data_IF_168098899432
#
_entry.id   IF_168098899432
#
_cell.length_a   1.000
_cell.length_b   1.000
_cell.length_c   1.000
_cell.angle_alpha   90.00
_cell.angle_beta   90.00
_cell.angle_gamma   90.00
#
_symmetry.space_group_name_H-M   'P 1'
#
loop_
_entity.id
_entity.type
_entity.pdbx_description
1 polymer ?
#
# COMPACT_ATOMS: atom_id res chain seq x y z
N UNK A 1 45.05 29.68 -21.89
CA UNK A 1 44.97 28.37 -20.22
C UNK A 1 43.23 28.43 -20.66
N UNK A 2 43.58 26.50 -19.95
CA UNK A 2 42.27 25.70 -20.10
C UNK A 2 41.59 25.53 -18.76
N UNK A 3 40.60 25.74 -18.64
CA UNK A 3 39.70 24.92 -17.62
C UNK A 3 38.63 25.27 -18.14
N UNK A 4 37.73 24.02 -18.38
CA UNK A 4 36.35 23.38 -18.88
C UNK A 4 35.96 23.14 -17.89
N UNK A 5 34.70 23.89 -17.17
CA UNK A 5 33.98 22.85 -16.19
C UNK A 5 32.42 22.99 -16.99
N UNK A 6 31.88 22.49 -18.11
CA UNK A 6 30.86 22.49 -18.59
C UNK A 6 30.35 21.97 -16.49
N UNK A 7 29.29 22.08 -16.06
CA UNK A 7 28.28 21.25 -15.17
C UNK A 7 26.91 20.68 -16.35
N UNK A 8 27.89 19.86 -16.60
CA UNK A 8 26.93 19.16 -17.46
C UNK A 8 26.53 17.65 -16.40
N UNK A 9 25.24 17.07 -16.79
CA UNK A 9 24.97 15.78 -15.94
C UNK A 9 24.68 15.77 -14.33
N UNK A 10 23.43 16.13 -14.04
CA UNK A 10 22.29 15.69 -12.83
C UNK A 10 21.47 14.97 -14.26
N UNK A 11 21.83 14.17 -15.67
CA UNK A 11 21.22 13.21 -15.98
C UNK A 11 20.65 12.69 -14.83
N UNK A 12 19.26 12.39 -14.38
CA UNK A 12 18.99 11.35 -13.82
C UNK A 12 19.38 10.11 -14.33
N UNK A 13 19.78 9.33 -13.65
CA UNK A 13 19.59 7.68 -14.63
C UNK A 13 18.82 6.87 -13.82
N UNK A 14 17.44 6.56 -14.26
CA UNK A 14 17.31 5.47 -15.24
C UNK A 14 16.15 5.42 -15.75
N UNK A 15 15.73 5.25 -17.05
CA UNK A 15 14.44 4.74 -17.52
C UNK A 15 14.77 3.26 -17.04
N UNK A 16 14.05 3.30 -15.81
CA UNK A 16 13.53 2.01 -14.47
C UNK A 16 12.18 1.17 -16.04
N UNK A 17 12.86 0.55 -16.39
CA UNK A 17 12.00 -0.39 -17.33
C UNK A 17 10.67 -0.65 -15.87
N UNK A 18 9.53 0.21 -17.03
CA UNK A 18 8.04 -0.43 -16.49
C UNK A 18 8.08 -1.96 -15.94
N UNK A 19 8.80 -3.05 -15.13
CA UNK A 19 8.65 -4.00 -15.04
C UNK A 19 7.86 -3.76 -13.70
N UNK A 20 6.76 -4.59 -13.65
CA UNK A 20 5.84 -4.81 -12.30
C UNK A 20 6.21 -5.89 -11.35
N UNK A 21 5.65 -5.89 -10.62
CA UNK A 21 6.55 -6.92 -9.30
C UNK A 21 6.64 -8.46 -9.72
N UNK A 22 7.74 -8.80 -9.47
CA UNK A 22 7.77 -10.10 -10.13
C UNK A 22 6.95 -10.96 -9.17
N UNK A 23 5.83 -11.62 -10.20
CA UNK A 23 5.02 -12.71 -10.05
C UNK A 23 5.43 -13.69 -9.55
N UNK A 24 4.88 -14.74 -9.42
CA UNK A 24 4.69 -16.06 -9.79
C UNK A 24 4.30 -16.38 -10.83
N UNK A 25 4.16 -17.78 -11.17
CA UNK A 25 3.57 -18.39 -12.74
C UNK A 25 2.24 -18.09 -12.62
N UNK A 26 1.67 -18.13 -11.58
CA UNK A 26 -0.10 -17.80 -11.59
C UNK A 26 -0.54 -16.52 -11.41
N UNK A 27 0.43 -15.71 -11.75
CA UNK A 27 0.03 -13.73 -11.61
C UNK A 27 -0.11 -13.23 -10.35
N UNK A 28 0.11 -13.53 -9.23
CA UNK A 28 -0.18 -13.81 -7.91
C UNK A 28 1.43 -13.07 -7.38
N UNK A 29 1.53 -12.38 -6.74
CA UNK A 29 2.75 -11.81 -5.37
C UNK A 29 3.57 -13.32 -5.20
N UNK A 30 4.70 -13.51 -5.98
CA UNK A 30 5.22 -14.28 -5.26
C UNK A 30 5.81 -14.30 -3.90
N UNK A 31 5.43 -15.01 -3.09
CA UNK A 31 5.16 -14.86 -1.61
C UNK A 31 7.03 -15.28 -0.74
N UNK A 32 7.85 -15.46 -2.02
CA UNK A 32 9.27 -16.15 -1.46
C UNK A 32 9.86 -14.77 -0.80
N UNK A 33 10.44 -14.66 0.50
CA UNK A 33 11.02 -13.41 1.10
C UNK A 33 12.08 -12.80 0.17
N UNK A 34 12.88 -13.25 -0.97
CA UNK A 34 13.92 -12.73 -1.28
C UNK A 34 13.35 -12.03 -2.97
N UNK A 35 11.98 -11.86 -2.82
CA UNK A 35 11.03 -11.46 -4.18
C UNK A 35 10.42 -10.76 -3.70
N UNK A 36 9.66 -10.77 -2.44
CA UNK A 36 9.16 -9.91 -1.52
C UNK A 36 9.84 -8.90 -1.43
N UNK A 37 11.28 -8.65 -0.92
CA UNK A 37 12.19 -7.49 -0.78
C UNK A 37 12.43 -6.73 -1.87
N UNK A 38 12.99 -7.55 -3.25
CA UNK A 38 13.52 -7.16 -4.38
C UNK A 38 12.14 -6.54 -4.76
N UNK A 39 10.69 -6.52 -4.59
CA UNK A 39 9.66 -5.56 -5.14
C UNK A 39 9.64 -4.51 -4.19
N UNK A 40 9.80 -4.48 -2.71
CA UNK A 40 10.01 -3.44 -1.51
C UNK A 40 10.72 -2.43 -2.64
N UNK A 41 12.29 -2.51 -2.60
CA UNK A 41 13.38 -2.06 -2.79
C UNK A 41 13.17 -1.59 -3.80
N UNK A 42 12.63 -2.10 -4.85
CA UNK A 42 12.46 -1.64 -6.24
C UNK A 42 10.91 -0.77 -7.10
N UNK A 43 10.63 -0.51 -5.53
CA UNK A 43 9.28 0.45 -5.98
C UNK A 43 8.65 -0.19 -6.53
N UNK A 44 7.94 -1.56 -6.31
CA UNK A 44 7.27 -2.46 -7.81
C UNK A 44 6.05 -2.58 -7.14
N UNK A 45 5.07 -2.05 -7.71
CA UNK A 45 3.58 -2.27 -7.21
C UNK A 45 2.49 -2.55 -8.34
N UNK A 46 1.79 -3.34 -7.94
CA UNK A 46 0.28 -3.69 -9.30
C UNK A 46 -0.40 -2.71 -8.14
N UNK A 47 -1.31 -1.68 -9.02
CA UNK A 47 -2.04 -1.34 -8.82
C UNK A 47 -2.89 -1.98 -9.84
N UNK A 48 -4.38 -2.35 -9.43
CA UNK A 48 -5.52 -3.35 -10.17
C UNK A 48 -5.69 -2.36 -11.15
N UNK A 49 -5.41 -2.69 -12.50
CA UNK A 49 -6.25 -2.17 -13.99
C UNK A 49 -7.21 -3.47 -14.56
N UNK A 50 -8.11 -2.30 -15.04
CA UNK A 50 -8.99 -2.88 -15.79
C UNK A 50 -10.26 -4.13 -15.45
N UNK A 51 -10.76 -3.79 -13.98
CA UNK A 51 -12.17 -4.71 -13.53
C UNK A 51 -12.52 -3.54 -12.67
N UNK A 52 -13.97 -3.08 -13.89
CA UNK A 52 -14.62 -1.72 -13.59
C UNK A 52 -15.64 -1.48 -12.38
N UNK A 53 -15.35 -2.55 -11.34
CA UNK A 53 -15.95 -2.39 -9.92
C UNK A 53 -15.15 -1.73 -8.90
N UNK A 54 -13.54 -2.38 -8.83
CA UNK A 54 -12.22 -2.05 -7.85
C UNK A 54 -11.23 -1.16 -8.01
N UNK A 55 -11.56 -0.47 -9.42
CA UNK A 55 -10.36 0.71 -9.35
C UNK A 55 -10.06 1.77 -7.87
N UNK A 56 -8.72 1.83 -7.89
CA UNK A 56 -9.16 2.69 -6.50
C UNK A 56 -9.15 4.08 -7.30
N UNK A 57 -9.82 5.41 -6.52
CA UNK A 57 -9.74 6.72 -6.41
C UNK A 57 -8.43 6.88 -6.67
N UNK A 58 -7.52 7.77 -7.20
CA UNK A 58 -6.44 7.88 -8.17
C UNK A 58 -5.83 9.25 -6.57
N UNK A 59 -6.73 9.61 -6.03
CA UNK A 59 -6.14 10.40 -4.73
C UNK A 59 -5.44 9.54 -3.27
N UNK A 60 -6.75 8.41 -3.94
CA UNK A 60 -6.58 6.93 -2.62
C UNK A 60 -4.88 6.29 -3.07
N UNK A 61 -4.55 6.24 -4.52
CA UNK A 61 -3.31 6.16 -4.85
C UNK A 61 -2.13 7.12 -4.35
N UNK A 62 -2.71 7.97 -4.90
CA UNK A 62 -1.28 9.13 -4.37
C UNK A 62 -0.91 9.09 -2.77
N UNK A 63 -2.16 9.30 -2.16
CA UNK A 63 -1.89 8.90 -0.48
C UNK A 63 -0.95 7.44 -0.23
N UNK A 64 -1.36 6.71 -1.00
CA UNK A 64 -0.72 5.17 -0.86
C UNK A 64 0.73 5.73 -1.14
N UNK A 65 0.65 5.97 -2.76
CA UNK A 65 2.46 6.16 -2.81
C UNK A 65 2.96 7.40 -2.04
N UNK A 66 2.88 8.32 -1.14
CA UNK A 66 3.22 9.33 -0.28
C UNK A 66 3.78 8.48 1.01
N UNK A 67 2.82 7.10 1.31
CA UNK A 67 2.83 6.77 2.60
C UNK A 67 3.82 6.03 2.25
N UNK A 68 4.30 5.51 1.36
CA UNK A 68 5.32 3.90 1.08
C UNK A 68 5.94 4.85 0.38
N UNK A 69 6.44 5.83 0.26
CA UNK A 69 7.84 6.44 -0.08
C UNK A 69 9.15 6.10 0.29
N UNK A 70 10.18 5.62 -0.40
CA UNK A 70 11.04 5.24 0.41
C UNK A 70 11.84 5.93 0.88
N UNK A 71 12.30 7.22 0.56
CA UNK A 71 13.23 8.29 1.26
C UNK A 71 11.78 8.75 2.24
N UNK A 72 12.45 8.65 3.22
CA UNK A 72 11.49 8.28 4.74
C UNK A 72 11.58 10.62 4.74
N UNK A 73 12.13 11.09 4.64
CA UNK A 73 11.83 12.91 4.71
C UNK A 73 10.93 13.13 3.52
N UNK A 74 10.81 12.63 2.54
CA UNK A 74 9.82 12.34 1.30
C UNK A 74 8.55 11.79 2.01
N UNK A 75 8.53 10.67 2.98
CA UNK A 75 7.29 10.28 3.28
C UNK A 75 6.46 11.11 3.60
N UNK A 76 4.82 10.56 3.94
CA UNK A 76 4.24 11.31 4.48
C UNK A 76 3.68 11.58 5.50
N UNK A 77 3.73 12.49 6.46
CA UNK A 77 3.36 12.64 8.09
C UNK A 77 1.77 12.51 8.04
N UNK A 78 1.69 12.59 9.67
CA UNK A 78 0.56 13.38 9.88
C UNK A 78 -0.46 14.33 8.89
N UNK A 79 0.46 15.30 9.60
CA UNK A 79 0.58 17.06 8.82
C UNK A 79 -0.10 16.73 6.84
N UNK A 80 0.55 16.05 6.36
CA UNK A 80 0.29 15.71 4.99
C UNK A 80 -1.00 14.74 4.66
N UNK A 81 -1.34 14.16 5.56
CA UNK A 81 -2.90 13.30 5.52
C UNK A 81 -3.92 14.19 5.41
N UNK A 82 -3.91 15.01 6.24
CA UNK A 82 -4.59 16.28 7.01
C UNK A 82 -4.75 17.08 5.82
N UNK A 83 -3.98 17.52 5.18
CA UNK A 83 -3.62 18.49 4.03
C UNK A 83 -4.31 17.96 2.60
N UNK A 84 -3.91 16.44 2.56
CA UNK A 84 -4.71 15.92 1.40
C UNK A 84 -5.76 15.41 1.28
N UNK A 85 -6.76 16.83 1.17
CA UNK A 85 -8.18 16.82 1.47
C UNK A 85 -8.94 15.59 0.63
N UNK A 86 -8.61 15.23 -0.81
CA UNK A 86 -9.46 14.53 -1.96
C UNK A 86 -9.80 13.28 -1.39
N UNK A 87 -9.36 12.41 -0.32
CA UNK A 87 -9.20 10.60 -0.18
C UNK A 87 -9.82 10.84 1.03
N UNK A 88 -9.49 11.92 2.01
CA UNK A 88 -10.15 12.13 3.76
C UNK A 88 -10.76 13.19 3.65
N UNK A 89 -11.31 13.74 3.37
CA UNK A 89 -12.25 14.48 3.43
C UNK A 89 -13.88 14.28 3.99
N UNK A 90 -14.17 12.87 3.93
CA UNK A 90 -15.40 12.44 4.79
C UNK A 90 -14.90 12.31 6.49
N UNK A 91 -13.60 12.78 6.86
CA UNK A 91 -13.23 12.58 8.04
C UNK A 91 -12.95 13.96 8.73
N UNK A 92 -13.67 14.38 9.45
CA UNK A 92 -13.17 15.21 10.42
C UNK A 92 -12.47 14.87 11.81
N UNK A 93 -11.06 14.77 11.48
CA UNK A 93 -10.37 14.39 12.20
C UNK A 93 -10.43 14.82 13.91
N UNK A 94 -11.09 15.64 13.79
CA UNK A 94 -11.31 16.81 15.42
C UNK A 94 -12.45 15.68 15.42
N UNK A 95 -13.60 14.92 15.38
CA UNK A 95 -14.88 14.70 15.76
C UNK A 95 -14.70 12.96 15.64
N UNK A 96 -13.91 12.47 15.21
CA UNK A 96 -13.57 10.92 14.96
C UNK A 96 -14.02 9.84 15.63
N UNK A 97 -14.53 10.46 16.75
CA UNK A 97 -15.03 9.52 17.76
C UNK A 97 -16.49 9.50 18.17
N UNK A 98 -17.33 10.70 17.50
CA UNK A 98 -18.62 10.82 17.18
C UNK A 98 -18.92 10.20 15.24
N UNK A 99 -18.12 9.49 14.37
CA UNK A 99 -18.35 9.11 13.43
C UNK A 99 -19.07 7.92 13.44
N UNK A 100 -19.95 7.26 13.00
CA UNK A 100 -20.98 6.05 13.02
C UNK A 100 -19.56 4.99 12.58
N UNK A 101 -19.47 4.22 13.40
CA UNK A 101 -18.27 2.98 12.45
C UNK A 101 -18.84 2.32 10.93
N UNK A 102 -18.84 1.92 10.13
CA UNK A 102 -19.07 1.26 8.73
C UNK A 102 -19.39 -0.03 9.22
N UNK A 103 -19.03 -0.52 9.76
CA UNK A 103 -19.33 -1.97 10.32
C UNK A 103 -19.15 -2.14 11.77
N UNK A 104 -20.55 -2.51 12.55
CA UNK A 104 -21.11 -3.02 13.72
C UNK A 104 -20.69 -4.82 14.03
N UNK A 105 -19.61 -4.84 14.63
CA UNK A 105 -19.87 -6.62 14.53
C UNK A 105 -21.30 -6.91 15.90
N UNK A 106 -21.38 -8.26 15.64
CA UNK A 106 -22.68 -8.56 16.06
C UNK A 106 -22.61 -9.75 16.83
N UNK A 107 -21.55 -9.75 17.99
CA UNK A 107 -21.21 -10.99 19.03
C UNK A 107 -22.88 -11.48 19.32
N UNK A 108 -22.86 -12.86 19.41
CA UNK A 108 -24.36 -13.65 19.97
C UNK A 108 -24.20 -13.29 21.53
N UNK A 109 -22.84 -13.18 22.33
CA UNK A 109 -22.59 -13.17 23.45
C UNK A 109 -21.36 -12.93 23.89
N UNK A 110 -21.07 -12.40 25.28
CA UNK A 110 -19.75 -12.14 25.89
C UNK A 110 -18.45 -13.25 25.55
N UNK A 111 -18.81 -14.31 25.22
CA UNK A 111 -17.66 -15.46 25.15
C UNK A 111 -17.65 -15.65 23.35
N UNK A 112 -18.76 -14.74 22.69
CA UNK A 112 -18.60 -15.73 21.28
C UNK A 112 -17.28 -14.75 20.65
N UNK A 113 -16.64 -15.81 20.24
CA UNK A 113 -15.02 -16.00 19.69
C UNK A 113 -15.36 -15.75 17.80
N UNK A 114 -16.50 -15.69 17.19
CA UNK A 114 -16.60 -16.02 15.93
C UNK A 114 -15.90 -15.15 14.86
N UNK A 115 -15.90 -13.54 15.04
CA UNK A 115 -14.47 -12.94 14.38
C UNK A 115 -13.40 -13.42 14.45
N UNK A 116 -12.53 -14.58 15.73
CA UNK A 116 -11.32 -15.24 15.80
C UNK A 116 -11.47 -16.13 15.34
N UNK A 117 -10.12 -16.42 14.59
CA UNK A 117 -9.55 -17.75 13.91
C UNK A 117 -9.36 -18.68 15.08
N UNK A 118 -9.80 -20.11 15.19
CA UNK A 118 -9.78 -20.65 16.31
C UNK A 118 -8.60 -21.87 15.55
N UNK A 119 -7.44 -22.17 16.01
CA UNK A 119 -6.30 -22.68 16.33
C UNK A 119 -6.77 -24.22 15.19
N UNK A 120 -7.46 -24.68 15.99
CA UNK A 120 -7.94 -26.42 15.24
C UNK A 120 -8.94 -26.04 13.75
N UNK A 121 -9.28 -24.90 13.15
CA UNK A 121 -9.67 -24.70 11.92
C UNK A 121 -8.48 -24.86 11.07
N UNK A 122 -7.35 -24.34 11.53
CA UNK A 122 -6.70 -24.26 10.67
C UNK A 122 -5.67 -25.31 10.42
N UNK A 123 -6.23 -26.43 11.35
CA UNK A 123 -5.90 -27.73 11.59
C UNK A 123 -6.49 -29.07 9.97
N UNK A 124 -7.14 -28.59 10.44
CA UNK A 124 -8.17 -29.23 9.18
C UNK A 124 -8.60 -29.59 8.22
N UNK A 125 -7.67 -27.80 7.43
CA UNK A 125 -7.54 -28.00 5.89
C UNK A 125 -6.26 -28.66 5.90
N UNK A 126 -5.63 -29.25 6.23
CA UNK A 126 -4.12 -29.82 6.71
C UNK A 126 -4.37 -31.40 6.45
N UNK A 127 -5.43 -32.15 6.26
CA UNK A 127 -5.66 -33.57 6.20
C UNK A 127 -6.53 -34.41 5.26
N UNK A 128 -6.49 -33.81 4.46
CA UNK A 128 -7.11 -33.94 3.05
C UNK A 128 -5.99 -34.16 1.90
#
# INVERSE_FOLDING_TARGET
MNTSIRSSFLKSPIHRNVLGPVLDTSGYLNVCPHIIISNILNYRFLWSDDDDDNQLLEDAINVIKGLLNYDSILRFQLDDLKKDSISLNIIDWNNLANVPPPFISIPDNDSDTFYFVGILSILSNKIL
#
